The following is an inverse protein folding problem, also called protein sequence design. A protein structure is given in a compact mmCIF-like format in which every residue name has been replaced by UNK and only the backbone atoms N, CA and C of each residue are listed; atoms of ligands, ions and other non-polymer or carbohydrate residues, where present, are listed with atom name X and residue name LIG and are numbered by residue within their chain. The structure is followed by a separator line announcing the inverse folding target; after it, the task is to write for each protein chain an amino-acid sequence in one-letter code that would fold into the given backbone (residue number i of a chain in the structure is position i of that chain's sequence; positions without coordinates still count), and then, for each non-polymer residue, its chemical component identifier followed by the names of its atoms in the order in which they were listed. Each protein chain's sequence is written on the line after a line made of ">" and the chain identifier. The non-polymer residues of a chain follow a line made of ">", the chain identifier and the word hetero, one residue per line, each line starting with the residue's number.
data_IF_031380833768
#
_entry.id   IF_031380833768
#
_cell.length_a   1.000
_cell.length_b   1.000
_cell.length_c   1.000
_cell.angle_alpha   90.00
_cell.angle_beta   90.00
_cell.angle_gamma   90.00
#
_symmetry.space_group_name_H-M   'P 1'
#
loop_
_entity.id
_entity.type
_entity.pdbx_description
1 polymer ?
#
# COMPACT_ATOMS: atom_id res chain seq x y z
N UNK A 1 2.59 -6.29 16.08
CA UNK A 1 2.26 -6.37 14.86
C UNK A 1 2.20 -5.06 14.28
N UNK A 2 2.85 -4.22 13.90
CA UNK A 2 3.21 -2.79 13.48
C UNK A 2 3.04 -2.85 11.65
N UNK A 3 1.78 -2.29 11.36
CA UNK A 3 2.07 -2.35 9.93
C UNK A 3 2.12 -0.57 10.17
N UNK A 4 3.06 -0.11 9.32
CA UNK A 4 3.52 1.29 9.08
C UNK A 4 3.99 1.45 8.04
N UNK A 5 3.46 2.64 7.09
CA UNK A 5 3.90 3.36 6.20
C UNK A 5 4.08 4.14 6.38
N UNK A 6 5.63 4.38 5.36
CA UNK A 6 6.88 5.51 5.29
C UNK A 6 7.09 5.67 3.53
N UNK A 7 6.87 7.27 3.58
CA UNK A 7 6.65 7.90 2.11
C UNK A 7 8.42 7.66 2.15
N UNK A 8 8.91 7.29 0.17
CA UNK A 8 10.15 7.67 -0.44
C UNK A 8 9.65 8.67 -1.60
N UNK A 9 10.07 9.63 -1.32
CA UNK A 9 9.71 10.63 -2.13
C UNK A 9 10.21 9.70 -3.56
N UNK A 10 9.99 9.37 -4.87
CA UNK A 10 10.52 9.34 -6.28
C UNK A 10 9.71 10.88 -7.06
N UNK A 11 10.32 10.59 -8.42
CA UNK A 11 9.54 11.85 -9.38
C UNK A 11 8.62 11.99 -9.84
N UNK A 12 7.60 10.26 -9.43
CA UNK A 12 6.25 10.40 -9.59
C UNK A 12 5.20 9.78 -8.63
N UNK A 13 5.29 10.06 -7.69
CA UNK A 13 4.49 10.42 -6.50
C UNK A 13 4.27 9.38 -5.65
N UNK A 14 4.49 9.30 -3.97
CA UNK A 14 4.08 8.45 -3.05
C UNK A 14 3.98 7.26 -3.37
N UNK A 15 5.42 6.75 -3.11
CA UNK A 15 5.70 4.84 -2.78
C UNK A 15 5.67 4.85 -1.04
N UNK A 16 4.60 4.08 -0.77
CA UNK A 16 5.17 3.33 0.80
C UNK A 16 5.29 2.17 0.84
N UNK A 17 5.61 2.04 2.04
CA UNK A 17 6.27 -0.13 2.03
C UNK A 17 5.44 -0.18 3.46
N UNK A 18 4.67 -1.42 3.39
CA UNK A 18 4.50 -1.61 4.37
C UNK A 18 5.30 -3.04 5.23
N UNK A 19 5.77 -3.26 6.38
CA UNK A 19 6.04 -4.12 7.21
C UNK A 19 5.96 -5.06 7.98
N UNK A 20 5.90 -6.14 7.50
CA UNK A 20 4.75 -7.46 8.20
C UNK A 20 6.22 -8.57 8.07
N UNK A 21 6.04 -8.94 9.17
CA UNK A 21 7.51 -10.34 9.83
C UNK A 21 8.70 -9.67 9.42
N UNK A 22 9.62 -10.53 8.57
CA UNK A 22 10.66 -10.13 7.80
C UNK A 22 10.65 -9.52 6.28
N UNK A 23 9.46 -9.53 5.72
CA UNK A 23 8.98 -8.52 4.30
C UNK A 23 8.46 -8.06 4.65
N UNK A 24 8.77 -7.00 3.54
CA UNK A 24 8.49 -5.67 3.52
C UNK A 24 7.86 -5.95 1.73
N UNK A 25 6.13 -5.21 1.83
CA UNK A 25 5.74 -4.92 0.53
C UNK A 25 5.55 -3.40 0.15
N UNK A 26 6.70 -2.99 -0.61
CA UNK A 26 6.40 -2.13 -1.18
C UNK A 26 5.11 -1.49 -2.30
N UNK A 27 4.47 -1.16 -1.77
CA UNK A 27 3.26 -0.37 -2.79
C UNK A 27 3.67 1.10 -3.47
N UNK A 28 3.89 1.26 -4.60
CA UNK A 28 3.83 2.47 -5.51
C UNK A 28 2.29 2.64 -6.03
N UNK A 29 2.29 3.75 -5.79
CA UNK A 29 1.19 4.37 -6.20
C UNK A 29 1.09 5.11 -7.33
N UNK A 30 0.05 5.19 -8.31
CA UNK A 30 0.31 5.80 -9.26
C UNK A 30 -1.35 6.83 -9.31
N UNK A 31 -1.08 8.52 -9.51
CA UNK A 31 -2.07 9.35 -9.94
C UNK A 31 -2.86 9.04 -10.72
N UNK A 32 -3.75 8.98 -10.88
CA UNK A 32 -5.04 8.36 -11.46
C UNK A 32 -6.56 9.07 -11.45
N UNK A 33 -6.97 9.71 -12.46
CA UNK A 33 -8.49 10.70 -12.20
C UNK A 33 -8.54 10.91 -10.64
N UNK A 34 -8.17 11.65 -10.31
CA UNK A 34 -8.02 12.31 -9.17
C UNK A 34 -7.73 11.31 -7.98
N UNK A 35 -7.68 10.07 -7.71
CA UNK A 35 -7.01 9.45 -6.66
C UNK A 35 -5.98 8.58 -7.44
N UNK A 36 -5.12 8.01 -5.97
CA UNK A 36 -3.91 6.89 -5.70
C UNK A 36 -4.27 5.63 -6.19
N UNK A 37 -4.16 5.15 -7.35
CA UNK A 37 -4.04 3.49 -7.64
C UNK A 37 -3.05 2.67 -7.39
N UNK A 38 -2.89 1.62 -7.62
CA UNK A 38 -1.86 0.81 -7.00
C UNK A 38 -2.04 -0.43 -8.16
N UNK A 39 -0.68 -1.20 -8.43
CA UNK A 39 -0.89 -2.21 -9.22
C UNK A 39 -1.24 -3.17 -8.35
N UNK A 40 -2.55 -3.84 -8.07
CA UNK A 40 -3.58 -4.60 -7.64
C UNK A 40 -2.60 -6.24 -8.10
N UNK A 41 -2.82 -6.25 -8.74
CA UNK A 41 -2.48 -7.92 -9.51
C UNK A 41 -0.88 -8.20 -9.21
N UNK A 42 -0.40 -7.58 -8.65
CA UNK A 42 1.38 -7.71 -8.63
C UNK A 42 1.39 -7.17 -6.61
N UNK A 43 0.69 -6.90 -6.24
CA UNK A 43 0.02 -6.56 -4.47
C UNK A 43 -0.46 -8.30 -4.54
N UNK A 44 -1.09 -8.99 -5.07
CA UNK A 44 -1.54 -10.19 -4.89
C UNK A 44 -0.75 -10.70 -5.18
N UNK A 45 0.27 -10.52 -6.07
CA UNK A 45 1.36 -11.95 -6.40
C UNK A 45 1.86 -11.78 -5.37
N UNK A 46 2.63 -11.13 -4.79
CA UNK A 46 3.84 -10.55 -3.52
C UNK A 46 2.97 -10.90 -1.86
N UNK A 47 2.15 -11.11 -1.51
CA UNK A 47 0.95 -11.38 -0.63
C UNK A 47 0.94 -13.14 -0.77
N UNK A 48 0.57 -12.98 -2.05
CA UNK A 48 0.62 -14.79 -2.39
C UNK A 48 1.73 -15.59 -2.14
N UNK A 49 2.72 -14.99 -2.32
CA UNK A 49 4.36 -15.24 -2.21
C UNK A 49 5.15 -15.48 -0.92
N UNK A 50 3.94 -14.37 0.03
CA UNK A 50 4.71 -14.37 1.59
C UNK A 50 4.06 -16.02 2.13
N UNK A 51 5.35 -16.25 3.26
CA UNK A 51 4.74 -17.57 3.88
C UNK A 51 3.50 -17.69 4.68
N UNK A 52 3.26 -18.85 4.42
CA UNK A 52 1.58 -19.08 4.94
C UNK A 52 0.80 -18.12 5.47
N UNK A 53 0.53 -16.72 4.80
CA UNK A 53 -0.50 -16.11 5.78
C UNK A 53 -2.02 -16.55 5.20
N UNK A 54 -2.36 -16.69 6.72
CA UNK A 54 -4.08 -16.89 6.50
C UNK A 54 -4.64 -15.91 5.88
N UNK A 55 -5.92 -16.27 4.90
CA UNK A 55 -6.84 -15.60 4.82
C UNK A 55 -7.46 -14.21 5.36
N UNK A 56 -7.51 -14.14 7.03
CA UNK A 56 -7.64 -13.16 7.37
C UNK A 56 -6.45 -12.26 7.44
N UNK A 57 -5.18 -12.47 7.44
CA UNK A 57 -4.04 -11.79 7.65
C UNK A 57 -4.34 -11.00 6.01
N UNK A 58 -4.18 -12.00 5.07
CA UNK A 58 -4.08 -11.59 3.39
C UNK A 58 -5.34 -10.12 3.56
N UNK A 59 -6.55 -10.41 4.07
CA UNK A 59 -7.73 -9.40 4.06
C UNK A 59 -7.25 -7.96 4.53
N UNK A 60 -6.41 -8.20 6.17
CA UNK A 60 -6.49 -7.28 6.86
C UNK A 60 -5.49 -6.38 5.87
N UNK A 61 -4.25 -6.72 5.38
CA UNK A 61 -3.36 -6.60 3.98
C UNK A 61 -4.09 -5.68 3.12
N UNK A 62 -4.71 -6.22 2.41
CA UNK A 62 -5.69 -5.45 1.60
C UNK A 62 -6.42 -4.24 2.32
N UNK A 63 -6.86 -4.89 3.23
CA UNK A 63 -7.64 -3.37 4.01
C UNK A 63 -6.94 -2.21 4.51
N UNK A 64 -6.15 -2.53 5.26
CA UNK A 64 -4.82 -1.27 5.36
C UNK A 64 -4.37 -1.08 4.08
N UNK A 65 -3.91 -1.47 2.87
CA UNK A 65 -3.92 -0.77 1.63
C UNK A 65 -4.56 0.33 1.18
N UNK A 66 -6.20 -0.15 1.38
CA UNK A 66 -7.31 0.15 0.66
C UNK A 66 -6.72 2.06 1.84
N UNK A 67 -7.40 1.40 3.07
CA UNK A 67 -7.35 2.75 4.00
C UNK A 67 -6.39 3.34 4.04
N UNK A 68 -4.60 3.59 3.33
CA UNK A 68 -4.01 4.04 3.74
C UNK A 68 -3.91 4.88 2.30
N UNK A 69 -4.25 4.23 0.81
CA UNK A 69 -4.27 5.32 -0.32
C UNK A 69 -5.31 6.36 -0.10
N UNK A 70 -6.37 5.81 0.68
CA UNK A 70 -7.61 6.63 1.06
C UNK A 70 -7.48 8.23 2.01
N UNK A 71 -6.41 8.07 3.00
CA UNK A 71 -5.80 8.83 4.05
C UNK A 71 -4.99 10.08 2.89
N UNK A 72 -3.89 8.80 2.26
CA UNK A 72 -2.97 9.70 1.46
C UNK A 72 -3.62 10.76 0.46
N UNK A 73 -4.86 9.68 -0.17
CA UNK A 73 -5.47 11.11 -1.13
C UNK A 73 -6.04 12.23 -0.37
N UNK A 74 -6.65 12.08 0.72
CA UNK A 74 -7.24 13.15 1.62
C UNK A 74 -6.22 13.85 1.96
N UNK A 75 -5.30 13.49 2.24
CA UNK A 75 -3.95 14.20 2.82
C UNK A 75 -3.57 15.21 1.53
N UNK A 76 -3.02 14.55 0.49
CA UNK A 76 -3.02 15.42 -1.48
C UNK A 76 -3.89 16.52 -1.49
N UNK A 77 -5.16 15.93 -1.53
CA UNK A 77 -6.45 16.68 -1.60
C UNK A 77 -6.46 18.27 -0.45
N UNK A 78 -5.94 18.40 0.91
CA UNK A 78 -5.98 19.32 1.19
C UNK A 78 -4.81 20.57 1.11
N UNK A 79 -3.97 19.52 0.25
CA UNK A 79 -2.59 20.66 0.08
C UNK A 79 -2.81 21.50 -1.27
N UNK A 80 -3.56 20.57 -1.87
CA UNK A 80 -3.90 21.39 -3.52
C UNK A 80 -5.66 21.93 -3.60
#
# INVERSE_FOLDING_TARGET
>A
MQIYAHERGNSYGCTYFISFHEEELEIALVWNDNFFTYNKEEIESRIGKMMDLSTSIKLALYQFIEKTNYLLYLSYKELH
#
